data_IF_496005864231
#
_entry.id   IF_496005864231
#
_cell.length_a   1.000
_cell.length_b   1.000
_cell.length_c   1.000
_cell.angle_alpha   90.00
_cell.angle_beta   90.00
_cell.angle_gamma   90.00
#
_symmetry.space_group_name_H-M   'P 1'
#
loop_
_entity.id
_entity.type
_entity.pdbx_description
1 polymer ?
#
# COMPACT_ATOMS: atom_id res chain seq x y z
N UNK A 1 8.31 15.10 -2.65
CA UNK A 1 7.37 13.78 -1.80
C UNK A 1 5.91 13.92 -2.08
N UNK A 2 5.47 13.14 -2.64
CA UNK A 2 4.35 13.49 -2.92
C UNK A 2 3.14 12.62 -1.93
N UNK A 3 2.82 13.17 -0.78
CA UNK A 3 1.49 12.32 0.17
C UNK A 3 0.27 12.37 -0.76
N UNK A 4 -0.07 12.61 -2.12
CA UNK A 4 -1.44 12.79 -2.68
C UNK A 4 -0.79 11.00 -3.91
N UNK A 5 0.22 11.17 -3.93
CA UNK A 5 0.67 9.82 -4.78
C UNK A 5 0.85 8.69 -3.87
N UNK A 6 0.86 8.79 -2.45
CA UNK A 6 0.85 7.38 -1.57
C UNK A 6 -0.68 7.64 -1.50
N UNK A 7 -1.46 8.55 -1.23
CA UNK A 7 -3.14 8.95 -1.09
C UNK A 7 -3.62 8.08 -2.09
N UNK A 8 -3.16 8.08 -3.61
CA UNK A 8 -3.77 7.38 -4.50
C UNK A 8 -3.20 6.11 -4.77
N UNK A 9 -2.27 5.71 -4.00
CA UNK A 9 -1.95 4.14 -4.14
C UNK A 9 -2.20 3.68 -3.13
N UNK A 10 -2.53 4.17 -2.00
CA UNK A 10 -3.26 3.46 -0.86
C UNK A 10 -4.68 2.98 -1.04
N UNK A 11 -5.53 4.04 -2.07
CA UNK A 11 -6.69 4.10 -2.51
C UNK A 11 -7.46 2.68 -3.23
N UNK A 12 -5.96 3.17 -4.54
CA UNK A 12 -5.97 1.75 -5.29
C UNK A 12 -5.77 0.60 -4.81
N UNK A 13 -4.87 0.37 -3.98
CA UNK A 13 -4.67 -0.96 -3.10
C UNK A 13 -5.80 -1.48 -2.23
N UNK A 14 -6.45 -0.49 -1.76
CA UNK A 14 -7.59 -0.48 -1.19
C UNK A 14 -8.91 -1.66 -1.98
N UNK A 15 -9.06 -0.38 -3.13
CA UNK A 15 -9.95 -1.25 -3.77
C UNK A 15 -9.75 -2.97 -4.40
N UNK A 16 -8.33 -2.98 -4.67
CA UNK A 16 -7.85 -4.10 -5.57
C UNK A 16 -7.63 -5.25 -4.06
N UNK A 17 -7.58 -4.71 -2.93
CA UNK A 17 -8.01 -5.81 -1.87
C UNK A 17 -9.81 -5.89 -1.07
N UNK A 18 -10.37 -5.72 -1.87
CA UNK A 18 -11.83 -5.53 -1.07
C UNK A 18 -11.89 -4.94 -0.04
N UNK A 19 -10.86 -3.98 0.53
CA UNK A 19 -10.63 -3.07 1.86
C UNK A 19 -11.60 -1.77 1.40
N UNK A 20 -12.57 -1.82 2.72
CA UNK A 20 -12.91 -0.48 3.08
C UNK A 20 -12.19 -0.10 4.73
N UNK A 21 -12.06 1.06 5.27
CA UNK A 21 -11.56 2.15 6.31
C UNK A 21 -11.88 1.26 7.46
N UNK A 22 -13.46 0.72 7.79
CA UNK A 22 -13.23 -0.34 8.65
C UNK A 22 -12.47 -1.20 8.83
N UNK A 23 -12.46 -2.36 8.11
CA UNK A 23 -11.92 -3.23 7.69
C UNK A 23 -10.09 -3.23 7.67
N UNK A 24 -9.71 -1.98 7.33
CA UNK A 24 -8.54 -2.13 7.86
C UNK A 24 -8.41 -1.19 8.91
N UNK A 25 -8.56 -0.70 9.07
CA UNK A 25 -8.75 0.05 11.13
C UNK A 25 -8.76 -1.23 11.96
N UNK A 26 -9.67 -2.29 11.57
CA UNK A 26 -9.81 -3.38 11.94
C UNK A 26 -8.69 -4.90 11.81
N UNK A 27 -8.20 -4.70 10.49
CA UNK A 27 -7.00 -5.53 10.31
C UNK A 27 -5.62 -5.29 10.62
N UNK A 28 -5.47 -3.65 10.94
CA UNK A 28 -3.96 -3.04 10.68
C UNK A 28 -3.97 -2.28 12.53
N UNK A 29 -5.12 -2.76 13.60
CA UNK A 29 -4.95 -1.75 14.97
C UNK A 29 -4.97 -0.44 14.82
N UNK A 30 -4.95 0.24 13.22
CA UNK A 30 -4.96 1.70 13.14
C UNK A 30 -6.39 2.42 13.52
N UNK A 31 -6.44 3.47 13.96
CA UNK A 31 -7.80 4.15 13.75
C UNK A 31 -7.98 4.69 12.34
N UNK A 32 -9.56 4.52 12.17
CA UNK A 32 -10.36 4.49 11.08
C UNK A 32 -9.99 6.43 10.75
N UNK A 33 -9.61 7.02 11.95
CA UNK A 33 -8.98 8.90 11.60
C UNK A 33 -8.13 8.57 10.59
N UNK A 34 -7.40 7.90 11.69
CA UNK A 34 -5.57 7.65 10.47
C UNK A 34 -5.54 7.13 9.36
N UNK A 35 -6.97 6.09 9.03
CA UNK A 35 -6.70 6.09 7.40
C UNK A 35 -7.75 6.64 6.49
N UNK A 36 -8.32 7.60 7.46
CA UNK A 36 -8.87 9.03 6.51
C UNK A 36 -7.78 9.81 5.95
N UNK A 37 -6.80 10.01 7.09
CA UNK A 37 -5.73 10.69 7.20
C UNK A 37 -4.94 10.20 5.98
N UNK A 38 -4.59 9.07 6.07
CA UNK A 38 -3.58 8.13 4.91
C UNK A 38 -4.60 8.56 3.77
N UNK A 39 -5.93 8.38 3.08
CA UNK A 39 -6.32 7.89 2.27
C UNK A 39 -6.52 9.64 1.49
N UNK A 40 -6.61 11.11 2.41
CA UNK A 40 -6.70 12.42 1.87
C UNK A 40 -5.78 13.22 1.81
N UNK A 41 -4.06 12.42 1.54
CA UNK A 41 -2.97 12.74 1.80
C UNK A 41 -2.88 13.93 2.67
N UNK A 42 -3.24 13.88 4.44
CA UNK A 42 -3.36 14.48 5.07
C UNK A 42 -2.50 13.80 5.92
N UNK A 43 -1.23 13.52 5.91
CA UNK A 43 -0.44 12.57 6.57
C UNK A 43 0.58 14.01 6.79
N UNK A 44 1.45 14.32 7.40
CA UNK A 44 2.53 15.53 7.95
C UNK A 44 3.67 14.21 8.50
N UNK A 45 2.89 13.83 9.23
CA UNK A 45 4.06 12.37 9.77
C UNK A 45 3.56 11.38 10.12
N UNK A 46 4.17 10.24 10.56
CA UNK A 46 3.65 9.15 10.79
C UNK A 46 5.11 8.26 11.32
N UNK A 47 4.45 7.54 12.48
CA UNK A 47 5.55 6.61 13.40
C UNK A 47 5.43 5.45 12.44
N UNK A 48 6.93 5.17 12.61
CA UNK A 48 7.04 3.84 12.01
C UNK A 48 6.38 2.62 12.11
N UNK A 49 5.61 2.39 13.60
CA UNK A 49 4.66 1.33 13.90
C UNK A 49 3.11 1.93 13.10
N UNK A 50 2.91 2.62 12.42
CA UNK A 50 1.85 2.89 11.74
C UNK A 50 2.39 2.72 10.33
N UNK A 51 3.37 2.85 9.85
CA UNK A 51 4.05 2.28 8.46
C UNK A 51 3.73 1.15 8.08
N UNK A 52 3.92 0.34 9.24
CA UNK A 52 4.43 -1.33 9.02
C UNK A 52 3.12 -1.65 9.53
N UNK A 53 2.06 -1.42 9.97
CA UNK A 53 0.62 -1.39 10.09
C UNK A 53 -0.44 -1.40 8.83
N UNK A 54 0.22 -0.44 7.84
CA UNK A 54 -0.45 0.17 7.09
C UNK A 54 0.10 -1.09 5.92
N UNK A 55 1.67 -1.18 6.05
CA UNK A 55 1.97 -2.05 4.78
C UNK A 55 1.31 -3.08 4.73
N UNK A 56 1.94 -4.10 5.79
CA UNK A 56 1.16 -5.27 6.64
C UNK A 56 -0.63 -5.74 5.79
N UNK A 57 -1.41 -4.19 5.81
CA UNK A 57 -3.04 -4.44 5.58
C UNK A 57 -2.99 -4.14 3.78
N UNK A 58 -1.99 -3.28 3.79
CA UNK A 58 -1.88 -3.03 2.40
C UNK A 58 -1.37 -4.41 1.23
N UNK A 59 -0.66 -5.31 2.06
CA UNK A 59 -0.12 -6.58 1.50
C UNK A 59 1.32 -5.99 0.51
N UNK A 60 2.04 -5.23 1.07
CA UNK A 60 3.21 -4.47 0.95
C UNK A 60 4.25 -4.00 1.74
N UNK A 61 4.99 -3.53 0.68
CA UNK A 61 6.42 -3.20 1.65
C UNK A 61 6.42 -2.22 2.25
N UNK A 62 7.25 -2.16 3.79
CA UNK A 62 7.49 -0.34 3.99
C UNK A 62 8.33 0.33 2.79
N UNK A 63 9.48 -0.36 2.76
CA UNK A 63 10.08 0.47 1.47
C UNK A 63 9.40 1.06 0.21
N UNK A 64 8.50 -0.03 -0.04
CA UNK A 64 7.48 0.53 -1.47
C UNK A 64 6.91 1.92 -1.25
N UNK A 65 6.04 1.42 0.08
CA UNK A 65 5.44 3.37 0.49
C UNK A 65 6.33 4.29 0.88
N UNK A 66 7.29 4.19 1.21
CA UNK A 66 8.28 5.33 1.26
C UNK A 66 8.76 6.03 -0.32
N UNK A 67 8.92 4.58 -1.17
CA UNK A 67 9.54 4.89 -2.64
C UNK A 67 8.16 5.64 -3.15
N UNK A 68 7.15 5.36 -3.23
CA UNK A 68 5.74 6.23 -3.66
C UNK A 68 5.65 7.54 -3.03
N UNK A 69 6.16 7.61 -2.03
CA UNK A 69 5.81 9.10 -1.17
C UNK A 69 6.77 9.71 -1.91
N UNK A 70 8.22 9.55 -2.13
CA UNK A 70 9.44 9.86 -2.37
C UNK A 70 9.46 9.99 -4.15
N UNK A 71 8.73 9.68 -4.82
CA UNK A 71 9.27 9.60 -6.28
C UNK A 71 7.55 9.94 -6.98
N UNK A 72 7.50 11.26 -6.96
CA UNK A 72 6.48 11.69 -8.01
C UNK A 72 6.49 11.10 -9.43
N UNK A 73 5.49 10.06 -9.67
CA UNK A 73 5.52 9.77 -11.28
C UNK A 73 6.32 8.24 -11.38
N UNK A 74 6.39 7.44 -10.44
CA UNK A 74 6.66 6.46 -10.71
C UNK A 74 5.76 5.26 -10.57
N UNK A 75 4.66 5.36 -9.65
CA UNK A 75 3.45 4.66 -9.42
C UNK A 75 3.18 3.64 -10.86
N UNK A 76 2.97 4.42 -12.20
CA UNK A 76 3.10 3.50 -12.98
C UNK A 76 3.61 2.29 -13.90
N UNK A 77 5.01 2.81 -13.25
CA UNK A 77 5.99 2.05 -13.99
C UNK A 77 5.82 0.82 -13.18
N UNK A 78 5.90 0.68 -11.48
CA UNK A 78 6.45 -0.31 -10.49
C UNK A 78 5.00 -1.53 -10.77
N UNK A 79 3.45 -0.96 -10.79
CA UNK A 79 2.53 -1.91 -10.88
C UNK A 79 2.47 -2.62 -11.18
N UNK A 80 3.75 -2.75 -13.34
CA UNK A 80 3.81 -3.91 -14.02
C UNK A 80 5.13 -4.45 -13.41
N UNK A 81 5.67 -4.48 -12.73
CA UNK A 81 6.68 -5.36 -11.93
C UNK A 81 6.24 -6.41 -10.63
N UNK A 82 5.49 -5.94 -10.16
CA UNK A 82 4.86 -6.79 -8.62
C UNK A 82 4.00 -8.05 -8.70
N UNK A 83 3.29 -8.04 -9.74
CA UNK A 83 2.28 -8.64 -10.39
C UNK A 83 3.00 -10.05 -11.32
N UNK A 84 4.24 -10.14 -11.35
CA UNK A 84 5.00 -11.26 -12.31
C UNK A 84 5.80 -11.83 -11.57
N UNK A 85 5.74 -11.85 -10.01
CA UNK A 85 6.05 -12.71 -9.46
C UNK A 85 5.64 -13.86 -8.74
N UNK A 86 4.78 -14.78 -9.59
CA UNK A 86 4.16 -16.13 -9.34
C UNK A 86 4.89 -16.75 -9.06
N UNK A 87 5.35 -17.78 -8.72
CA UNK A 87 5.99 -19.42 -8.24
C UNK A 87 6.21 -19.89 -9.56
N UNK A 88 7.21 -19.97 -10.16
CA UNK A 88 7.97 -21.18 -10.83
C UNK A 88 7.74 -22.28 -10.69
N UNK A 89 6.39 -22.99 -10.51
CA UNK A 89 5.97 -24.07 -9.86
C UNK A 89 5.14 -25.08 -10.74
N UNK A 90 5.72 -25.43 -11.51
CA UNK A 90 4.98 -26.56 -12.12
C UNK A 90 5.71 -26.90 -13.62
N UNK A 91 6.68 -27.60 -13.92
CA UNK A 91 6.62 -28.17 -15.20
C UNK A 91 5.97 -29.82 -15.56
N UNK A 92 5.41 -29.68 -16.65
CA UNK A 92 4.16 -30.85 -17.14
C UNK A 92 5.87 -31.75 -17.45
N UNK A 93 5.52 -33.15 -16.98
CA UNK A 93 5.65 -34.22 -18.18
C UNK A 93 7.14 -34.36 -18.57
N UNK A 94 7.72 -35.40 -17.93
CA UNK A 94 8.08 -37.08 -18.96
C UNK A 94 8.71 -37.46 -17.57
#
# INVERSE_FOLDING_TARGET
>A
MSAIELAKYVQARMEMLDLNVTNAARKSGISRQTWHKLMRADIKEAKLSTLMGVSRTLKTTVPHLVEVYFQPGGAASLFARHDQQAPQGSRPGL
#
